data_IF_525170064089
#
_entry.id   IF_525170064089
#
_cell.length_a   1.000
_cell.length_b   1.000
_cell.length_c   1.000
_cell.angle_alpha   90.00
_cell.angle_beta   90.00
_cell.angle_gamma   90.00
#
_symmetry.space_group_name_H-M   'P 1'
#
loop_
_entity.id
_entity.type
_entity.pdbx_description
1 polymer ?
#
# COMPACT_ATOMS: atom_id res chain seq x y z
N UNK A 1 -15.94 6.91 -24.36
CA UNK A 1 -17.16 7.59 -23.63
C UNK A 1 -18.17 6.93 -23.31
N UNK A 2 -18.89 6.04 -23.91
CA UNK A 2 -20.17 5.16 -23.52
C UNK A 2 -19.72 4.11 -22.31
N UNK A 3 -18.51 3.62 -21.86
CA UNK A 3 -18.61 2.74 -21.02
C UNK A 3 -18.30 3.41 -18.96
N UNK A 4 -17.86 4.76 -19.76
CA UNK A 4 -17.50 5.38 -18.18
C UNK A 4 -18.83 6.14 -17.45
N UNK A 5 -19.77 6.27 -19.12
CA UNK A 5 -20.90 7.01 -18.51
C UNK A 5 -21.69 6.18 -17.69
N UNK A 6 -21.59 4.62 -18.55
CA UNK A 6 -22.61 3.51 -18.36
C UNK A 6 -21.96 3.05 -16.81
N UNK A 7 -20.80 2.78 -16.01
CA UNK A 7 -20.33 2.77 -15.12
C UNK A 7 -20.21 3.60 -14.09
N UNK A 8 -20.55 4.62 -14.04
CA UNK A 8 -20.93 6.09 -13.41
C UNK A 8 -22.69 5.60 -13.05
N UNK A 9 -23.44 5.59 -14.32
CA UNK A 9 -24.99 5.45 -13.81
C UNK A 9 -25.82 4.18 -13.43
N UNK A 10 -24.40 2.91 -13.31
CA UNK A 10 -24.51 1.29 -12.26
C UNK A 10 -23.89 1.97 -11.41
N UNK A 11 -23.40 2.63 -10.70
CA UNK A 11 -22.58 3.29 -9.16
C UNK A 11 -24.22 3.77 -8.69
N UNK A 12 -25.08 4.85 -9.33
CA UNK A 12 -25.89 5.42 -8.75
C UNK A 12 -26.98 5.05 -8.88
N UNK A 13 -27.31 3.76 -9.31
CA UNK A 13 -28.19 2.62 -9.44
C UNK A 13 -28.12 1.90 -8.09
N UNK A 14 -26.98 1.95 -8.08
CA UNK A 14 -26.66 1.00 -6.92
C UNK A 14 -26.49 1.81 -5.40
N UNK A 15 -26.26 2.97 -5.26
CA UNK A 15 -26.39 3.76 -4.54
C UNK A 15 -27.86 4.29 -4.37
N UNK A 16 -28.63 4.43 -5.12
CA UNK A 16 -30.03 4.43 -4.85
C UNK A 16 -30.79 3.05 -4.53
N UNK A 17 -30.71 2.38 -4.66
CA UNK A 17 -30.81 0.93 -3.86
C UNK A 17 -30.93 0.98 -3.29
N UNK A 18 -29.70 1.04 -2.76
CA UNK A 18 -28.88 1.06 -0.78
C UNK A 18 -29.74 1.70 -0.15
N UNK A 19 -29.81 3.33 0.00
CA UNK A 19 -30.25 3.90 0.15
C UNK A 19 -31.87 3.95 0.70
N UNK A 20 -32.55 3.70 -0.52
CA UNK A 20 -33.97 3.78 -0.48
C UNK A 20 -34.71 2.38 -0.57
N UNK A 21 -33.99 1.17 -1.07
CA UNK A 21 -34.76 -0.02 -1.49
C UNK A 21 -33.90 -1.34 0.11
N UNK A 22 -32.70 -0.86 0.53
CA UNK A 22 -32.44 -1.99 1.51
C UNK A 22 -33.03 -1.79 2.70
N UNK A 23 -33.04 -2.70 4.09
CA UNK A 23 -34.05 -2.82 4.75
C UNK A 23 -32.71 -2.40 6.22
N UNK A 24 -31.51 -2.14 5.41
CA UNK A 24 -29.99 -1.51 6.04
C UNK A 24 -30.84 -0.53 7.83
N UNK A 25 -29.94 -0.66 8.77
CA UNK A 25 -30.16 1.03 9.62
C UNK A 25 -29.12 2.23 8.83
N UNK A 26 -29.55 3.38 9.09
CA UNK A 26 -29.12 4.28 8.37
C UNK A 26 -27.41 4.02 8.64
N UNK A 27 -26.43 4.32 9.46
CA UNK A 27 -25.44 4.17 9.71
C UNK A 27 -24.35 2.90 8.61
N UNK A 28 -24.63 2.08 8.15
CA UNK A 28 -24.55 1.02 6.82
C UNK A 28 -24.38 1.68 5.77
N UNK A 29 -25.90 2.55 5.53
CA UNK A 29 -26.07 2.84 4.16
C UNK A 29 -25.78 4.05 3.87
N UNK A 30 -24.92 4.85 4.92
CA UNK A 30 -24.29 6.06 4.92
C UNK A 30 -22.76 6.13 4.33
N UNK A 31 -22.61 4.79 4.94
CA UNK A 31 -21.23 3.93 4.77
C UNK A 31 -20.63 3.61 3.68
N UNK A 32 -21.27 2.98 2.94
CA UNK A 32 -21.74 2.04 1.58
C UNK A 32 -22.06 3.79 0.76
N UNK A 33 -22.93 4.42 1.02
CA UNK A 33 -22.88 5.34 -0.11
C UNK A 33 -21.76 6.37 -0.10
N UNK A 34 -21.27 6.35 0.95
CA UNK A 34 -20.02 7.51 1.36
C UNK A 34 -19.00 6.65 0.46
N UNK A 35 -18.60 5.38 0.70
CA UNK A 35 -17.71 5.04 0.01
C UNK A 35 -17.80 5.22 -1.82
N UNK A 36 -18.84 4.47 -2.31
CA UNK A 36 -19.68 4.65 -3.61
C UNK A 36 -19.03 6.21 -4.19
N UNK A 37 -19.91 7.18 -3.32
CA UNK A 37 -19.57 8.63 -3.73
C UNK A 37 -18.37 9.22 -4.09
N UNK A 38 -17.46 8.54 -3.22
CA UNK A 38 -15.73 8.82 -2.77
C UNK A 38 -14.68 8.29 -4.18
N UNK A 39 -15.60 7.01 -4.49
CA UNK A 39 -14.96 6.18 -5.62
C UNK A 39 -15.49 7.12 -7.04
N UNK A 40 -16.62 7.23 -6.94
CA UNK A 40 -17.67 8.19 -8.13
C UNK A 40 -16.49 9.68 -8.36
N UNK A 41 -16.14 10.75 -7.30
CA UNK A 41 -15.34 11.46 -7.22
C UNK A 41 -14.06 11.26 -8.25
N UNK A 42 -13.28 9.70 -7.10
CA UNK A 42 -11.87 9.89 -7.84
C UNK A 42 -11.86 9.14 -9.17
N UNK A 43 -12.38 8.78 -9.70
CA UNK A 43 -13.07 8.30 -10.94
C UNK A 43 -13.13 9.32 -12.17
N UNK A 44 -14.30 10.17 -11.81
CA UNK A 44 -14.08 11.78 -12.15
C UNK A 44 -12.56 12.29 -12.30
N UNK A 45 -12.25 12.52 -11.45
CA UNK A 45 -10.72 13.60 -11.10
C UNK A 45 -9.98 12.43 -11.86
N UNK A 46 -9.94 11.36 -11.90
CA UNK A 46 -8.47 10.54 -12.73
C UNK A 46 -9.11 10.82 -13.78
N UNK A 47 -9.96 10.79 -14.73
CA UNK A 47 -10.94 11.62 -16.02
C UNK A 47 -10.31 12.69 -16.54
N UNK A 48 -11.02 13.90 -15.55
CA UNK A 48 -10.04 14.88 -15.77
C UNK A 48 -9.05 15.71 -16.00
N UNK A 49 -8.14 14.76 -15.07
CA UNK A 49 -6.70 15.02 -15.02
C UNK A 49 -6.26 14.28 -16.23
N UNK A 50 -6.67 13.20 -16.58
CA UNK A 50 -6.28 12.56 -17.78
C UNK A 50 -6.50 13.72 -19.35
N UNK A 51 -5.36 14.69 -19.60
CA UNK A 51 -5.29 15.80 -20.38
C UNK A 51 -4.75 14.51 -21.44
N UNK A 52 -5.71 14.34 -22.82
CA UNK A 52 -5.02 13.30 -23.76
C UNK A 52 -2.93 13.72 -23.92
N UNK A 53 -2.19 13.34 -23.59
CA UNK A 53 -1.16 13.23 -23.99
C UNK A 53 -0.68 12.81 -25.08
N UNK A 54 -0.30 14.34 -26.22
CA UNK A 54 -0.24 13.11 -27.73
C UNK A 54 0.34 12.26 -27.56
N UNK A 55 -0.27 11.22 -28.90
CA UNK A 55 0.59 10.09 -28.89
C UNK A 55 1.48 10.78 -29.76
N UNK A 56 2.78 10.76 -29.13
CA UNK A 56 4.36 10.85 -29.42
C UNK A 56 4.83 9.52 -28.55
N UNK A 57 4.68 8.28 -29.37
CA UNK A 57 5.58 7.18 -29.03
C UNK A 57 6.57 7.61 -29.58
N UNK A 58 7.64 7.75 -28.52
CA UNK A 58 9.18 7.56 -27.56
C UNK A 58 9.36 6.18 -28.01
N UNK A 59 9.77 6.04 -29.39
CA UNK A 59 10.26 4.71 -30.30
C UNK A 59 11.59 5.33 -29.81
N UNK A 60 12.77 4.80 -28.96
CA UNK A 60 14.32 5.29 -28.68
C UNK A 60 14.17 4.80 -27.05
N UNK A 61 14.78 3.63 -26.93
CA UNK A 61 15.27 3.03 -26.09
C UNK A 61 15.76 3.93 -24.17
N UNK A 62 14.44 3.80 -23.68
CA UNK A 62 14.95 4.62 -22.20
C UNK A 62 13.80 4.17 -21.07
N UNK A 63 12.66 3.37 -21.69
CA UNK A 63 11.02 2.94 -20.79
C UNK A 63 11.38 1.50 -20.05
N UNK A 64 12.21 0.59 -20.22
CA UNK A 64 12.33 -0.25 -19.72
C UNK A 64 13.52 -1.27 -18.57
N UNK A 65 13.52 -0.26 -17.91
CA UNK A 65 14.29 -0.37 -16.58
C UNK A 65 12.77 -0.21 -15.20
N UNK A 66 11.91 0.84 -15.45
CA UNK A 66 10.81 1.14 -14.36
C UNK A 66 9.90 0.27 -14.09
N UNK A 67 10.03 -0.97 -14.90
CA UNK A 67 8.87 -1.48 -14.62
C UNK A 67 8.80 -2.91 -13.38
N UNK A 68 9.92 -3.10 -13.53
CA UNK A 68 10.66 -4.50 -12.37
C UNK A 68 11.02 -3.59 -11.01
N UNK A 69 11.62 -2.41 -11.39
CA UNK A 69 11.82 -1.39 -9.65
C UNK A 69 10.22 -0.95 -9.15
N UNK A 70 9.62 -0.57 -9.76
CA UNK A 70 8.30 -0.52 -10.06
C UNK A 70 7.32 -1.34 -9.10
N UNK A 71 7.68 -2.95 -10.15
CA UNK A 71 7.14 -3.78 -9.39
C UNK A 71 7.36 -3.98 -8.01
N UNK A 72 9.04 -4.14 -7.90
CA UNK A 72 9.89 -3.83 -6.35
C UNK A 72 9.05 -3.25 -5.47
N UNK A 73 8.70 -2.21 -6.03
CA UNK A 73 8.60 -1.10 -4.65
C UNK A 73 6.91 -1.20 -4.76
N UNK A 74 5.68 -1.43 -5.51
CA UNK A 74 4.63 -2.02 -5.15
C UNK A 74 4.43 -3.11 -4.20
N UNK A 75 5.40 -3.93 -4.22
CA UNK A 75 5.44 -5.46 -3.76
C UNK A 75 5.79 -4.61 -2.46
N UNK A 76 6.88 -3.99 -1.77
CA UNK A 76 7.25 -3.15 -0.79
C UNK A 76 6.22 -2.93 0.17
N UNK A 77 5.74 -1.75 -0.72
CA UNK A 77 4.52 -0.85 -0.35
C UNK A 77 2.98 -1.84 0.22
N UNK A 78 3.41 -2.78 -0.55
CA UNK A 78 1.39 -3.40 0.51
C UNK A 78 2.18 -4.41 1.33
N UNK A 79 3.44 -5.29 1.11
CA UNK A 79 4.20 -5.43 1.91
C UNK A 79 3.85 -4.75 3.87
N UNK A 80 4.82 -3.65 3.63
CA UNK A 80 4.37 -2.39 4.61
C UNK A 80 3.11 -2.38 5.06
N UNK A 81 2.23 -2.09 4.22
CA UNK A 81 0.83 -1.68 5.03
C UNK A 81 -0.10 -2.87 5.38
N UNK A 82 0.18 -3.93 4.99
CA UNK A 82 0.07 -5.13 5.62
C UNK A 82 0.53 -5.20 7.12
N UNK A 83 1.36 -5.03 7.52
CA UNK A 83 2.25 -5.32 8.46
C UNK A 83 1.68 -4.47 9.71
N UNK A 84 1.28 -3.43 8.62
CA UNK A 84 1.30 -1.98 9.70
C UNK A 84 -0.60 -1.85 10.05
N UNK A 85 -1.53 -2.28 9.03
CA UNK A 85 -3.15 -2.45 9.19
C UNK A 85 -2.81 -3.92 10.62
N UNK A 86 -1.72 -5.14 10.51
CA UNK A 86 -2.11 -6.16 11.26
C UNK A 86 -1.73 -5.67 13.01
N UNK A 87 -0.59 -4.33 12.87
CA UNK A 87 -0.28 -3.84 13.76
C UNK A 87 -1.13 -2.71 14.61
N UNK A 88 -1.86 -2.19 13.80
CA UNK A 88 -2.90 -1.66 13.96
C UNK A 88 -4.11 -2.06 14.80
N UNK A 89 -4.20 -3.28 14.43
CA UNK A 89 -5.09 -4.36 14.58
C UNK A 89 -5.37 -4.58 16.02
N UNK A 90 -4.07 -5.01 16.16
CA UNK A 90 -3.33 -6.06 17.34
C UNK A 90 -2.93 -4.61 18.34
N UNK A 91 -2.88 -2.98 18.24
CA UNK A 91 -2.48 -2.22 19.05
C UNK A 91 -3.57 -1.87 19.91
N UNK A 92 -4.77 -1.78 18.90
CA UNK A 92 -5.85 -1.06 19.22
C UNK A 92 -6.95 -2.08 19.89
N UNK A 93 -7.22 -1.54 21.21
CA UNK A 93 -8.23 -2.36 22.01
C UNK A 93 -9.70 -2.32 20.87
N UNK A 94 -10.52 -3.46 21.43
CA UNK A 94 -11.62 -4.29 20.78
C UNK A 94 -12.74 -3.34 20.91
N UNK A 95 -13.51 -2.72 20.32
CA UNK A 95 -14.73 -2.10 20.94
C UNK A 95 -16.15 -2.89 20.45
N UNK A 96 -17.16 -3.06 21.36
CA UNK A 96 -18.59 -3.87 21.13
C UNK A 96 -18.69 -3.88 20.42
N UNK A 97 -18.71 -3.12 19.15
CA UNK A 97 -19.28 -2.92 17.98
C UNK A 97 -18.73 -4.01 17.05
N UNK A 98 -17.37 -4.62 17.34
CA UNK A 98 -16.83 -5.14 16.45
C UNK A 98 -16.43 -4.77 15.16
N UNK A 99 -16.74 -3.29 14.52
CA UNK A 99 -16.72 -2.55 13.40
C UNK A 99 -15.50 -2.53 12.83
N UNK A 100 -14.42 -2.22 14.08
CA UNK A 100 -12.94 -1.91 13.49
C UNK A 100 -12.66 -3.65 13.70
N UNK A 101 -13.00 -4.53 13.72
CA UNK A 101 -12.49 -5.91 12.73
C UNK A 101 -13.28 -5.92 11.75
N UNK A 102 -13.93 -5.75 11.65
CA UNK A 102 -14.78 -6.14 9.78
C UNK A 102 -13.87 -4.78 8.88
N UNK A 103 -13.69 -3.13 8.81
CA UNK A 103 -13.23 -2.85 8.40
C UNK A 103 -11.40 -3.25 7.76
N UNK A 104 -10.63 -3.41 9.16
CA UNK A 104 -9.49 -4.01 9.03
C UNK A 104 -9.44 -5.02 8.75
N UNK A 105 -10.53 -6.06 8.89
CA UNK A 105 -10.25 -7.53 7.95
C UNK A 105 -10.34 -7.87 6.50
N UNK A 106 -11.65 -6.78 6.41
CA UNK A 106 -11.93 -6.45 4.84
C UNK A 106 -10.76 -5.95 4.19
N UNK A 107 -9.96 -4.72 5.02
CA UNK A 107 -8.78 -4.14 4.09
C UNK A 107 -8.13 -4.77 3.84
N UNK A 108 -7.57 -6.15 4.98
CA UNK A 108 -6.45 -6.74 5.34
C UNK A 108 -6.50 -7.66 4.08
N UNK A 109 -7.99 -8.78 3.87
CA UNK A 109 -8.04 -9.38 2.66
C UNK A 109 -7.65 -8.55 1.39
N UNK A 110 -8.32 -7.54 0.98
CA UNK A 110 -8.08 -7.09 0.06
C UNK A 110 -6.33 -6.10 -0.29
N UNK A 111 -5.75 -5.96 1.14
CA UNK A 111 -4.55 -6.12 0.55
C UNK A 111 -3.64 -6.76 0.27
N UNK A 112 -3.61 -7.80 1.04
CA UNK A 112 -3.37 -9.57 0.46
C UNK A 112 -3.84 -9.62 -0.85
N UNK A 113 -5.29 -9.95 -1.29
CA UNK A 113 -5.08 -10.11 -3.05
C UNK A 113 -4.30 -9.13 -3.62
N UNK A 114 -4.25 -7.90 -3.37
CA UNK A 114 -3.24 -7.17 -4.42
C UNK A 114 -1.80 -7.36 -4.14
N UNK A 115 -1.48 -7.76 -3.06
CA UNK A 115 -0.15 -8.13 -2.79
C UNK A 115 0.46 -9.40 -3.79
N UNK A 116 -0.33 -10.20 -3.12
CA UNK A 116 -0.70 -11.65 -4.38
C UNK A 116 -0.36 -11.63 -5.54
N UNK A 117 -1.30 -10.54 -6.34
CA UNK A 117 -1.54 -10.31 -7.71
C UNK A 117 -0.35 -9.38 -7.64
N UNK A 118 0.19 -8.55 -7.66
CA UNK A 118 1.40 -7.80 -7.84
C UNK A 118 2.67 -8.81 -7.96
N UNK A 119 2.40 -9.70 -7.20
CA UNK A 119 3.94 -10.79 -6.82
C UNK A 119 3.73 -11.66 -7.77
N UNK A 120 2.84 -12.10 -8.16
CA UNK A 120 2.57 -12.85 -9.51
C UNK A 120 2.65 -12.35 -10.41
N UNK A 121 2.48 -10.95 -10.63
CA UNK A 121 2.33 -10.33 -11.90
C UNK A 121 3.79 -10.31 -13.04
N UNK A 122 4.45 -11.08 -13.87
CA UNK A 122 5.14 -11.42 -14.52
C UNK A 122 5.49 -10.08 -15.28
N UNK A 123 6.49 -9.71 -14.93
CA UNK A 123 7.26 -8.47 -15.21
C UNK A 123 8.44 -8.79 -16.89
N UNK A 124 7.97 -8.16 -18.15
CA UNK A 124 9.05 -8.96 -19.11
C UNK A 124 10.34 -8.55 -19.32
N UNK A 125 11.09 -7.55 -18.44
CA UNK A 125 11.87 -6.81 -17.77
C UNK A 125 13.24 -8.11 -17.30
N UNK A 126 14.63 -8.47 -17.80
CA UNK A 126 15.29 -8.94 -17.22
C UNK A 126 16.11 -8.09 -15.87
N UNK A 127 16.39 -8.31 -14.90
CA UNK A 127 17.18 -7.29 -13.80
C UNK A 127 18.16 -6.80 -14.73
N UNK A 128 18.86 -5.91 -14.79
CA UNK A 128 20.20 -5.34 -14.79
C UNK A 128 21.08 -4.98 -13.86
N UNK A 129 22.76 -5.09 -14.01
CA UNK A 129 23.20 -4.57 -12.99
C UNK A 129 23.44 -3.96 -11.68
N UNK A 130 23.00 -2.59 -12.95
CA UNK A 130 22.32 -1.76 -11.84
C UNK A 130 21.35 -1.77 -10.72
N UNK A 131 20.10 -2.16 -11.20
CA UNK A 131 19.37 -2.75 -10.40
C UNK A 131 19.76 -3.78 -8.91
N UNK A 132 20.59 -4.53 -9.28
CA UNK A 132 21.48 -5.34 -8.50
C UNK A 132 22.31 -4.53 -7.70
N UNK A 133 23.08 -4.10 -8.02
CA UNK A 133 24.02 -2.89 -7.60
C UNK A 133 23.17 -2.04 -6.74
N UNK A 134 21.87 -1.49 -7.21
CA UNK A 134 21.34 -0.36 -6.42
C UNK A 134 20.41 -0.95 -4.91
N UNK A 135 19.97 -2.55 -5.62
CA UNK A 135 19.31 -3.42 -4.55
C UNK A 135 20.19 -3.80 -3.24
N UNK A 136 21.94 -3.97 -3.57
CA UNK A 136 22.54 -4.47 -2.92
C UNK A 136 23.02 -2.97 -2.04
N UNK A 137 23.58 -2.25 -2.67
CA UNK A 137 23.27 -0.63 -1.68
C UNK A 137 22.10 -0.63 -0.81
N UNK A 138 21.18 -1.06 -1.28
CA UNK A 138 19.83 -0.17 -0.19
C UNK A 138 20.09 -1.21 0.89
N UNK A 139 20.10 -2.71 0.62
CA UNK A 139 20.09 -3.78 1.72
C UNK A 139 21.41 -3.42 2.61
N UNK A 140 22.51 -3.33 1.93
CA UNK A 140 23.38 -2.85 2.64
C UNK A 140 23.76 -1.39 3.82
N UNK A 141 22.54 -0.60 2.90
CA UNK A 141 22.79 0.46 3.88
C UNK A 141 21.84 -0.28 5.14
N UNK A 142 20.63 -0.57 5.41
CA UNK A 142 19.79 -0.75 6.09
C UNK A 142 20.34 -2.21 7.20
N UNK A 143 21.18 -3.26 6.71
CA UNK A 143 22.10 -4.15 7.63
C UNK A 143 22.81 -2.93 8.72
N UNK A 144 23.34 -2.01 8.09
CA UNK A 144 24.22 -1.09 8.39
C UNK A 144 23.37 -0.44 9.96
N UNK A 145 22.34 0.30 9.15
CA UNK A 145 20.86 0.90 9.94
C UNK A 145 20.46 -0.20 11.14
N UNK A 146 20.30 -1.35 10.46
CA UNK A 146 19.78 -2.64 11.63
C UNK A 146 20.75 -2.33 12.75
N UNK A 147 22.07 -3.08 12.53
CA UNK A 147 22.97 -3.00 13.45
C UNK A 147 23.41 -1.87 14.58
N UNK A 148 23.10 -0.70 13.97
CA UNK A 148 23.58 0.48 15.08
C UNK A 148 22.03 0.47 15.72
N UNK A 149 20.90 0.55 15.26
CA UNK A 149 19.84 0.45 15.95
C UNK A 149 20.06 -0.77 17.31
N UNK A 150 20.18 -2.03 17.17
CA UNK A 150 20.23 -2.90 17.53
C UNK A 150 21.53 -3.33 18.88
N UNK A 151 22.44 -2.23 18.33
CA UNK A 151 23.49 -1.23 19.36
C UNK A 151 22.84 -0.71 20.24
N UNK A 152 22.60 0.28 19.83
CA UNK A 152 21.87 1.37 20.83
C UNK A 152 20.60 0.30 22.11
N UNK A 153 19.45 -0.60 21.03
CA UNK A 153 18.70 -0.77 21.84
C UNK A 153 19.43 -1.67 22.85
N UNK A 154 19.98 -2.06 22.86
CA UNK A 154 20.97 -3.17 23.90
C UNK A 154 21.74 -2.16 24.72
N UNK A 155 22.39 -1.42 24.50
CA UNK A 155 22.68 -0.26 25.63
C UNK A 155 22.25 0.35 26.11
N UNK A 156 20.67 0.31 25.81
CA UNK A 156 19.60 1.44 26.57
C UNK A 156 18.81 0.29 27.33
N UNK A 157 18.88 -1.43 26.77
CA UNK A 157 18.37 -2.33 27.89
C UNK A 157 19.22 -2.57 29.13
N UNK A 158 20.94 -2.33 28.43
CA UNK A 158 21.82 -2.45 30.04
C UNK A 158 21.51 -1.07 31.08
N UNK A 159 21.22 -0.50 30.85
CA UNK A 159 21.23 1.14 31.38
C UNK A 159 19.59 0.41 32.06
N UNK A 160 18.37 0.63 31.57
CA UNK A 160 17.02 0.38 31.84
C UNK A 160 16.09 -0.64 32.19
N UNK A 161 16.79 -1.93 32.04
CA UNK A 161 16.53 -3.19 32.56
C UNK A 161 16.02 -3.91 31.44
N UNK A 162 14.69 -4.46 31.48
CA UNK A 162 13.57 -5.40 30.87
C UNK A 162 13.07 -4.50 29.97
N UNK A 163 13.09 -4.52 28.49
CA UNK A 163 12.36 -3.60 27.56
C UNK A 163 10.68 -4.37 27.53
N UNK A 164 9.84 -4.05 27.85
CA UNK A 164 7.98 -4.48 27.61
C UNK A 164 7.85 -4.07 25.70
N UNK A 165 7.98 -4.95 25.03
CA UNK A 165 7.44 -5.21 23.47
C UNK A 165 6.32 -5.55 23.44
N UNK A 166 5.01 -4.59 23.11
CA UNK A 166 3.91 -5.28 22.83
C UNK A 166 4.37 -5.34 21.15
N UNK A 167 3.17 -6.46 20.91
CA UNK A 167 3.08 -7.11 19.47
C UNK A 167 2.38 -6.40 18.72
N UNK A 168 1.95 -5.39 19.18
CA UNK A 168 1.37 -4.14 17.71
C UNK A 168 2.43 -3.38 17.86
N UNK A 169 3.49 -2.87 18.57
CA UNK A 169 4.91 -1.96 18.34
C UNK A 169 5.74 -2.84 17.51
N UNK A 170 5.70 -4.16 17.45
CA UNK A 170 7.00 -4.73 16.68
C UNK A 170 6.38 -5.16 14.85
N UNK A 171 5.00 -5.40 14.75
CA UNK A 171 4.37 -5.36 13.76
C UNK A 171 4.20 -3.68 12.58
N UNK A 172 4.23 -2.72 13.53
CA UNK A 172 4.25 -1.29 13.03
C UNK A 172 5.97 -1.26 13.01
N UNK A 173 6.18 -1.50 13.32
CA UNK A 173 8.26 -1.33 13.45
C UNK A 173 8.39 -2.06 12.19
N UNK A 174 8.51 -3.07 11.86
CA UNK A 174 8.54 -4.03 10.47
C UNK A 174 7.84 -3.07 9.75
N UNK A 175 6.88 -2.67 9.51
CA UNK A 175 6.30 -1.95 8.63
C UNK A 175 7.23 -0.60 8.52
N UNK A 176 7.73 -0.20 9.69
CA UNK A 176 8.07 1.53 9.25
C UNK A 176 9.60 0.90 8.88
N UNK A 177 10.54 -0.38 8.43
CA UNK A 177 11.28 -0.46 8.29
C UNK A 177 11.59 -1.22 6.83
N UNK A 178 10.26 -2.13 6.53
CA UNK A 178 9.80 -2.18 5.05
C UNK A 178 9.63 -0.76 4.40
N UNK A 179 9.29 0.22 5.08
CA UNK A 179 8.91 1.41 4.02
C UNK A 179 10.19 1.93 4.15
N UNK A 180 11.12 2.17 4.96
CA UNK A 180 12.26 3.06 5.00
C UNK A 180 13.71 2.25 4.07
N UNK A 181 13.60 0.79 3.77
CA UNK A 181 14.09 0.38 2.74
C UNK A 181 13.63 0.42 1.57
N UNK A 182 11.95 0.81 1.48
CA UNK A 182 11.56 1.36 -0.41
C UNK A 182 12.33 2.16 -0.41
N UNK A 183 12.02 3.50 0.45
CA UNK A 183 12.50 4.94 0.06
C UNK A 183 13.82 4.77 0.61
N UNK A 184 14.35 4.33 0.59
CA UNK A 184 16.32 3.97 0.42
C UNK A 184 16.36 3.69 -1.28
N UNK A 185 15.85 2.58 -1.45
CA UNK A 185 16.20 1.85 -2.43
C UNK A 185 15.65 2.78 -3.98
N UNK A 186 13.77 3.41 -3.52
CA UNK A 186 13.78 4.41 -4.53
C UNK A 186 14.35 5.89 -4.84
N UNK A 187 15.16 6.15 -3.77
CA UNK A 187 16.25 7.28 -3.85
C UNK A 187 17.74 6.98 -4.51
N UNK A 188 18.13 5.60 -4.44
CA UNK A 188 19.16 5.21 -5.06
C UNK A 188 18.78 5.03 -6.64
N UNK A 189 17.89 4.41 -7.00
CA UNK A 189 17.39 4.04 -8.40
C UNK A 189 17.07 5.18 -8.96
N UNK A 190 16.61 6.27 -8.20
CA UNK A 190 16.53 7.49 -9.01
C UNK A 190 17.75 8.49 -9.14
N UNK A 191 19.17 7.80 -8.56
CA UNK A 191 20.39 8.54 -8.86
C UNK A 191 20.87 8.09 -9.83
N UNK A 192 21.03 6.54 -10.39
CA UNK A 192 21.39 6.04 -10.88
C UNK A 192 21.21 6.73 -12.85
#
# INVERSE_FOLDING_TARGET
MRGLIAMIAVALFIDFIVLFGSNLSWGPKLVITGISVLGQIIAIWSWLHMKPRPHKIQKGKGKTIFDLSAKLYTVLLFAASIFYTVGIWVATPSESSGIKEWILGIGLVIEVILFTFFCLKNVKETPDERFYANLAKAASLMFVFMLGALMILAVSIGYIGSLTLYMGQIFISIATLILIFAVVYFILERRG
#
